data_IF_181606415359
#
_entry.id   IF_181606415359
#
_cell.length_a   1.000
_cell.length_b   1.000
_cell.length_c   1.000
_cell.angle_alpha   90.00
_cell.angle_beta   90.00
_cell.angle_gamma   90.00
#
_symmetry.space_group_name_H-M   'P 1'
#
loop_
_entity.id
_entity.type
_entity.pdbx_description
1 polymer ?
#
# COMPACT_ATOMS: atom_id res chain seq x y z
N UNK A 1 -6.72 -8.91 17.75
CA UNK A 1 -7.05 -9.89 16.32
C UNK A 1 -7.90 -11.37 16.17
N UNK A 2 -8.84 -11.59 17.29
CA UNK A 2 -9.80 -11.83 17.68
C UNK A 2 -11.16 -11.26 17.07
N UNK A 3 -11.40 -10.04 17.45
CA UNK A 3 -12.29 -9.27 16.79
C UNK A 3 -12.18 -9.36 15.23
N UNK A 4 -11.23 -8.96 14.49
CA UNK A 4 -11.09 -9.43 13.28
C UNK A 4 -10.39 -10.55 12.53
N UNK A 5 -10.75 -11.67 13.29
CA UNK A 5 -10.42 -13.03 12.98
C UNK A 5 -9.39 -13.46 12.49
N UNK A 6 -8.12 -12.93 12.85
CA UNK A 6 -6.82 -12.38 12.65
C UNK A 6 -5.89 -14.11 13.06
N UNK A 7 -5.62 -14.74 12.61
CA UNK A 7 -4.93 -15.91 12.82
C UNK A 7 -3.50 -15.40 12.89
N UNK A 8 -3.19 -15.68 14.48
CA UNK A 8 -1.87 -14.97 14.89
C UNK A 8 -1.12 -16.56 15.09
N UNK A 9 0.41 -16.51 16.01
CA UNK A 9 1.24 -17.49 16.09
C UNK A 9 1.95 -16.85 17.39
N UNK A 10 2.14 -17.06 18.52
CA UNK A 10 3.13 -16.94 19.98
C UNK A 10 4.11 -17.88 20.20
N UNK A 11 4.98 -17.54 20.87
CA UNK A 11 6.14 -18.56 21.40
C UNK A 11 7.08 -19.02 20.76
N UNK A 12 7.25 -18.15 19.42
CA UNK A 12 8.08 -18.76 18.34
C UNK A 12 9.44 -17.97 18.62
N UNK A 13 10.30 -18.73 18.52
CA UNK A 13 11.74 -17.87 18.21
C UNK A 13 11.90 -16.78 16.84
N UNK A 14 11.50 -15.52 17.18
CA UNK A 14 11.39 -14.50 16.06
C UNK A 14 12.74 -14.16 16.08
N UNK A 15 13.63 -14.07 16.87
CA UNK A 15 15.44 -13.70 16.29
C UNK A 15 15.81 -14.71 15.34
N UNK A 16 15.50 -15.88 15.30
CA UNK A 16 15.74 -17.49 14.40
C UNK A 16 15.07 -16.93 13.16
N UNK A 17 13.84 -16.40 13.37
CA UNK A 17 13.30 -16.16 12.29
C UNK A 17 14.19 -14.97 11.33
N UNK A 18 14.62 -13.75 11.52
CA UNK A 18 15.14 -12.68 11.14
C UNK A 18 16.40 -13.25 10.92
N UNK A 19 16.92 -14.17 11.59
CA UNK A 19 18.15 -14.53 10.87
C UNK A 19 18.14 -14.72 9.37
N UNK A 20 17.04 -16.30 9.48
CA UNK A 20 17.12 -16.77 7.81
C UNK A 20 16.33 -15.89 7.53
N UNK A 21 15.31 -14.85 7.41
CA UNK A 21 15.51 -13.90 6.09
C UNK A 21 16.45 -13.07 5.91
N UNK A 22 17.54 -12.57 6.95
CA UNK A 22 18.60 -12.18 6.48
C UNK A 22 19.18 -12.97 5.51
N UNK A 23 19.47 -14.12 5.93
CA UNK A 23 20.55 -14.96 5.37
C UNK A 23 19.86 -15.36 3.76
N UNK A 24 18.95 -15.74 3.72
CA UNK A 24 17.70 -16.11 3.03
C UNK A 24 17.11 -15.25 1.52
N UNK A 25 16.89 -13.75 2.12
CA UNK A 25 15.81 -13.17 2.01
C UNK A 25 14.68 -13.47 2.06
N UNK A 26 13.37 -12.76 1.42
CA UNK A 26 12.08 -12.84 1.70
C UNK A 26 11.69 -14.36 1.22
N UNK A 27 10.83 -15.00 1.85
CA UNK A 27 10.43 -16.12 1.81
C UNK A 27 9.01 -16.43 2.41
N UNK A 28 8.22 -17.33 1.60
CA UNK A 28 6.80 -17.35 1.38
C UNK A 28 6.67 -18.19 3.16
N UNK A 29 5.66 -18.08 3.41
CA UNK A 29 5.37 -18.32 4.79
C UNK A 29 3.82 -19.00 4.89
N UNK A 30 3.35 -19.53 5.79
CA UNK A 30 1.98 -19.89 5.91
C UNK A 30 1.62 -20.07 7.76
N UNK A 31 0.72 -19.67 8.10
CA UNK A 31 0.32 -19.76 9.41
C UNK A 31 -1.26 -20.23 9.36
N UNK A 32 -1.25 -21.75 9.96
CA UNK A 32 -2.69 -22.46 10.14
C UNK A 32 -3.32 -22.37 11.13
N UNK A 33 -4.06 -22.80 11.11
CA UNK A 33 -4.90 -23.23 12.91
C UNK A 33 -5.98 -24.04 12.42
N UNK A 34 -6.74 -24.79 13.28
CA UNK A 34 -7.81 -26.02 13.94
C UNK A 34 -6.71 -27.58 13.32
N UNK A 35 -8.16 -28.32 13.04
CA UNK A 35 -7.75 -30.01 13.15
C UNK A 35 -6.39 -29.73 11.65
N UNK A 36 -6.59 -29.74 10.16
CA UNK A 36 -5.67 -29.02 9.44
C UNK A 36 -4.67 -28.61 8.94
N UNK A 37 -4.38 -28.30 10.68
CA UNK A 37 -2.61 -27.52 10.88
C UNK A 37 -1.49 -28.48 10.78
N UNK A 38 -1.32 -29.17 9.34
CA UNK A 38 -0.49 -30.18 9.05
C UNK A 38 0.83 -29.27 8.55
N UNK A 39 1.85 -29.77 8.53
CA UNK A 39 3.43 -29.46 7.56
C UNK A 39 3.20 -29.63 6.62
N UNK A 40 2.69 -31.25 6.43
CA UNK A 40 1.87 -30.95 4.57
C UNK A 40 0.93 -29.85 3.71
N UNK A 41 -0.14 -29.63 4.52
CA UNK A 41 -0.90 -28.83 4.24
C UNK A 41 -0.14 -27.16 4.06
N UNK A 42 0.55 -26.91 5.82
CA UNK A 42 1.43 -25.52 5.00
C UNK A 42 2.35 -25.57 3.43
N UNK A 43 3.18 -26.48 3.59
CA UNK A 43 4.16 -26.88 2.50
C UNK A 43 3.34 -26.77 1.34
N UNK A 44 1.97 -27.14 0.93
CA UNK A 44 1.09 -27.41 -0.02
C UNK A 44 1.25 -25.31 -0.77
N UNK A 45 0.46 -24.93 0.70
CA UNK A 45 0.07 -23.99 0.13
C UNK A 45 0.83 -22.58 0.07
N UNK A 46 1.96 -22.77 0.53
CA UNK A 46 3.58 -22.27 0.47
C UNK A 46 4.37 -22.68 -1.25
N UNK A 47 3.81 -23.70 -1.52
CA UNK A 47 4.34 -23.96 -3.08
C UNK A 47 3.38 -23.37 -3.99
N UNK A 48 1.81 -23.24 -3.73
CA UNK A 48 0.58 -22.69 -4.06
C UNK A 48 0.78 -21.38 -4.55
N UNK A 49 1.14 -20.89 -3.41
CA UNK A 49 1.39 -19.29 -3.46
C UNK A 49 2.63 -18.72 -3.68
N UNK A 50 3.81 -19.45 -4.31
CA UNK A 50 5.23 -19.65 -4.57
C UNK A 50 5.69 -17.59 -4.53
N UNK A 51 6.16 -17.50 -5.58
CA UNK A 51 6.92 -15.95 -5.46
C UNK A 51 5.53 -15.00 -5.57
N UNK A 52 5.68 -13.21 -4.94
CA UNK A 52 5.01 -12.20 -4.91
C UNK A 52 5.46 -11.43 -6.43
N UNK A 53 6.43 -12.13 -7.13
CA UNK A 53 6.66 -11.80 -8.53
C UNK A 53 5.50 -12.16 -9.35
N UNK A 54 5.28 -11.30 -10.45
CA UNK A 54 4.11 -11.20 -11.32
C UNK A 54 2.27 -11.30 -10.86
N UNK A 55 2.51 -11.06 -9.30
CA UNK A 55 0.85 -10.97 -8.34
C UNK A 55 0.42 -9.83 -8.21
N UNK A 56 -0.70 -9.29 -9.05
CA UNK A 56 -1.57 -8.49 -8.06
C UNK A 56 -2.27 -8.59 -7.15
N UNK A 57 -1.44 -8.05 -6.10
CA UNK A 57 -2.21 -8.56 -4.54
C UNK A 57 -3.14 -7.04 -4.62
N UNK A 58 -2.53 -6.12 -5.25
CA UNK A 58 -3.70 -5.00 -5.01
C UNK A 58 -5.08 -4.71 -5.04
N UNK A 59 -5.43 -5.61 -6.12
CA UNK A 59 -6.37 -5.59 -6.70
C UNK A 59 -7.24 -6.35 -5.42
N UNK A 60 -7.00 -7.49 -5.08
CA UNK A 60 -7.38 -8.26 -3.63
C UNK A 60 -7.39 -7.16 -2.82
N UNK A 61 -6.69 -6.41 -2.35
CA UNK A 61 -6.29 -5.55 -1.08
C UNK A 61 -7.69 -4.87 -1.21
N UNK A 62 -8.03 -4.19 -2.25
CA UNK A 62 -8.59 -3.13 -2.61
C UNK A 62 -10.02 -3.26 -2.28
N UNK A 63 -10.84 -1.93 -1.71
CA UNK A 63 -12.37 -1.70 -1.57
C UNK A 63 -12.97 -2.07 -3.45
N UNK A 64 -14.21 -2.50 -2.59
CA UNK A 64 -15.13 -2.96 -3.73
C UNK A 64 -16.00 -1.85 -4.17
N UNK A 65 -16.25 -1.01 -3.69
CA UNK A 65 -16.95 0.44 -4.08
C UNK A 65 -16.12 1.37 -3.18
N UNK A 66 -16.31 2.78 -4.04
CA UNK A 66 -15.81 4.19 -3.57
C UNK A 66 -16.28 4.41 -2.12
N UNK A 67 -15.53 5.54 -1.11
CA UNK A 67 -16.28 5.69 -0.05
C UNK A 67 -15.50 7.25 0.57
N UNK A 68 -16.20 7.92 1.34
CA UNK A 68 -15.60 9.01 1.90
C UNK A 68 -15.10 8.79 3.38
N UNK A 69 -13.75 9.34 3.16
CA UNK A 69 -12.89 9.19 4.22
C UNK A 69 -12.64 11.04 5.29
N UNK A 70 -12.82 11.11 6.54
CA UNK A 70 -12.90 12.70 7.23
C UNK A 70 -12.36 12.61 8.30
N UNK A 71 -12.13 11.01 8.72
CA UNK A 71 -11.12 10.86 10.20
C UNK A 71 -10.20 11.30 10.35
N UNK A 72 -9.47 12.49 11.31
CA UNK A 72 -7.92 12.63 11.15
C UNK A 72 -7.20 11.32 12.42
N UNK A 73 -6.39 12.04 12.49
CA UNK A 73 -4.98 11.39 13.69
C UNK A 73 -5.88 11.01 15.08
N UNK A 74 -5.26 9.94 15.71
CA UNK A 74 -5.53 10.00 16.90
C UNK A 74 -5.33 10.92 18.42
N UNK A 75 -5.67 11.65 19.19
CA UNK A 75 -5.45 12.16 19.91
C UNK A 75 -5.83 12.10 21.28
N UNK A 76 -4.91 12.11 22.14
CA UNK A 76 -4.81 11.95 23.86
C UNK A 76 -5.76 12.39 24.44
N UNK A 77 -6.64 11.36 24.98
CA UNK A 77 -7.50 11.82 25.81
C UNK A 77 -9.26 12.13 24.63
N UNK A 78 -9.20 12.08 23.44
CA UNK A 78 -10.08 12.65 22.38
C UNK A 78 -10.33 11.34 21.42
N UNK A 79 -9.32 10.51 21.04
CA UNK A 79 -9.51 9.34 20.33
C UNK A 79 -8.99 10.39 18.79
N UNK A 80 -9.75 9.11 17.43
CA UNK A 80 -9.80 9.59 16.63
C UNK A 80 -10.65 11.21 16.59
N UNK A 81 -9.94 12.22 15.84
CA UNK A 81 -10.52 13.32 15.38
C UNK A 81 -11.14 13.87 14.29
N UNK A 82 -12.29 14.16 13.62
CA UNK A 82 -12.35 14.94 12.47
C UNK A 82 -12.25 16.11 12.30
N UNK A 83 -11.60 16.56 11.60
CA UNK A 83 -10.86 18.34 11.29
C UNK A 83 -12.06 19.09 10.61
N UNK A 84 -12.78 19.99 11.69
CA UNK A 84 -13.52 20.96 10.99
C UNK A 84 -13.40 21.01 9.61
N UNK A 85 -11.94 21.40 9.19
CA UNK A 85 -11.77 22.51 7.87
C UNK A 85 -10.79 21.69 6.86
N UNK A 86 -11.60 21.19 5.91
CA UNK A 86 -11.06 20.15 4.82
C UNK A 86 -11.45 20.72 3.92
N UNK A 87 -10.59 21.64 3.44
CA UNK A 87 -10.75 22.27 1.79
C UNK A 87 -10.28 21.81 0.68
N UNK A 88 -9.08 20.99 0.77
CA UNK A 88 -8.72 19.92 -0.40
C UNK A 88 -9.90 18.85 -0.32
N UNK A 89 -10.01 18.48 -1.77
CA UNK A 89 -10.79 17.64 -2.20
C UNK A 89 -9.86 16.49 -2.90
N UNK A 90 -9.29 15.52 -2.23
CA UNK A 90 -8.23 14.08 -2.73
C UNK A 90 -8.78 13.15 -3.11
N UNK A 91 -8.93 12.48 -4.33
CA UNK A 91 -9.31 11.31 -5.03
C UNK A 91 -8.00 10.30 -4.19
N UNK A 92 -8.35 9.43 -3.50
CA UNK A 92 -7.25 8.16 -3.13
C UNK A 92 -7.20 6.36 -3.86
N UNK A 93 -6.55 6.10 -4.28
CA UNK A 93 -6.66 5.20 -4.82
C UNK A 93 -6.29 4.17 -4.11
N UNK A 94 -7.38 3.41 -3.40
CA UNK A 94 -6.49 2.06 -2.41
C UNK A 94 -5.91 0.82 -3.57
N UNK A 95 -5.01 0.78 -3.21
CA UNK A 95 -4.34 -0.55 -3.57
C UNK A 95 -3.95 -1.62 -2.45
N UNK A 96 -4.68 -1.37 -1.31
CA UNK A 96 -4.13 -1.91 0.05
C UNK A 96 -3.81 -0.50 1.04
N UNK A 97 -4.55 0.11 1.22
CA UNK A 97 -4.19 1.62 1.54
C UNK A 97 -4.24 1.27 3.37
N UNK A 98 -2.80 1.51 3.83
CA UNK A 98 -3.05 1.69 5.27
C UNK A 98 -4.15 2.79 5.92
N UNK A 99 -5.03 2.59 6.90
CA UNK A 99 -6.41 3.48 7.18
C UNK A 99 -5.34 4.62 8.04
N UNK A 100 -4.28 4.79 8.68
CA UNK A 100 -3.54 5.72 9.06
C UNK A 100 -2.77 6.76 7.82
N UNK A 101 -2.78 6.71 7.29
CA UNK A 101 -2.34 7.57 6.25
C UNK A 101 -3.62 8.34 5.38
N UNK A 102 -4.13 7.43 5.48
CA UNK A 102 -5.76 8.52 5.22
C UNK A 102 -5.68 9.66 6.38
N UNK A 103 -5.91 8.96 7.90
CA UNK A 103 -6.41 10.15 8.62
C UNK A 103 -4.92 11.52 8.98
N UNK A 104 -3.57 10.64 8.60
CA UNK A 104 -2.62 11.81 7.92
C UNK A 104 -3.36 13.24 7.17
N UNK A 105 -3.66 12.38 5.78
CA UNK A 105 -3.81 12.83 5.20
C UNK A 105 -5.39 14.04 5.22
N UNK A 106 -6.08 13.47 6.10
CA UNK A 106 -7.54 14.01 6.36
C UNK A 106 -6.90 14.93 7.57
N UNK A 107 -6.31 14.60 8.59
CA UNK A 107 -5.84 15.85 9.65
C UNK A 107 -4.91 17.42 9.07
N UNK A 108 -4.73 17.08 7.58
CA UNK A 108 -4.04 17.95 7.15
C UNK A 108 -4.97 18.86 6.11
N UNK A 109 -6.06 18.73 6.31
CA UNK A 109 -6.95 19.55 5.52
C UNK A 109 -7.77 18.73 4.12
N UNK A 110 -7.38 17.59 4.43
CA UNK A 110 -8.08 16.65 2.62
C UNK A 110 -9.01 16.01 3.26
N UNK A 111 -10.45 16.46 2.38
CA UNK A 111 -11.20 15.59 2.42
C UNK A 111 -10.96 14.30 1.26
N UNK A 112 -11.14 12.59 1.56
CA UNK A 112 -11.42 11.88 1.01
C UNK A 112 -12.24 11.38 0.01
N UNK A 113 -11.96 11.27 -0.98
CA UNK A 113 -12.62 10.15 -1.89
C UNK A 113 -12.00 8.78 -2.18
N UNK A 114 -12.43 7.69 -1.22
CA UNK A 114 -11.39 6.69 -1.60
C UNK A 114 -11.96 5.83 -2.70
N UNK A 115 -11.33 5.05 -3.88
CA UNK A 115 -11.96 4.78 -5.12
C UNK A 115 -11.29 3.21 -5.37
N UNK A 116 -11.94 2.23 -5.74
CA UNK A 116 -10.99 0.96 -6.08
C UNK A 116 -9.79 1.07 -6.94
N UNK A 117 -9.01 0.30 -6.85
CA UNK A 117 -7.49 0.18 -7.52
C UNK A 117 -7.66 0.13 -8.98
N UNK A 118 -8.87 -0.40 -9.36
CA UNK A 118 -9.14 -0.56 -10.85
C UNK A 118 -10.19 0.63 -11.37
N UNK A 119 -10.50 1.92 -10.95
CA UNK A 119 -11.29 2.60 -11.17
C UNK A 119 -10.90 3.43 -12.21
N UNK A 120 -11.15 4.09 -13.76
CA UNK A 120 -10.65 4.42 -14.59
C UNK A 120 -10.31 5.78 -14.17
N UNK A 121 -8.73 6.52 -14.70
CA UNK A 121 -8.70 7.70 -14.75
C UNK A 121 -9.68 8.74 -15.19
N UNK A 122 -10.52 8.93 -16.02
CA UNK A 122 -11.50 9.42 -16.82
C UNK A 122 -12.68 9.90 -15.34
N UNK A 123 -13.26 8.70 -14.48
CA UNK A 123 -13.92 8.99 -13.66
C UNK A 123 -13.36 9.77 -12.33
N UNK A 124 -11.78 9.09 -12.36
CA UNK A 124 -11.14 10.18 -10.79
C UNK A 124 -11.18 11.37 -11.24
N UNK A 125 -11.04 11.73 -12.72
CA UNK A 125 -10.65 13.29 -12.97
C UNK A 125 -12.41 13.77 -13.33
N UNK A 126 -13.05 13.66 -13.51
CA UNK A 126 -15.13 13.38 -13.05
C UNK A 126 -15.19 14.13 -11.80
N UNK A 127 -14.68 13.61 -10.70
CA UNK A 127 -14.60 14.22 -9.80
C UNK A 127 -14.14 15.69 -8.71
N UNK A 128 -13.47 16.15 -10.18
CA UNK A 128 -12.53 17.46 -10.19
C UNK A 128 -11.82 17.62 -8.78
N UNK A 129 -10.86 16.77 -8.49
CA UNK A 129 -10.35 16.98 -7.33
C UNK A 129 -9.17 17.67 -7.00
N UNK A 130 -8.66 18.63 -6.12
CA UNK A 130 -7.44 19.08 -5.71
C UNK A 130 -6.42 18.19 -6.02
N UNK A 131 -6.04 17.11 -5.73
CA UNK A 131 -5.14 16.27 -5.74
C UNK A 131 -5.59 14.89 -5.79
N UNK A 132 -4.38 14.06 -6.15
CA UNK A 132 -4.77 12.67 -6.20
C UNK A 132 -3.18 11.81 -5.76
N UNK A 133 -4.12 10.95 -4.84
CA UNK A 133 -3.11 10.17 -3.72
C UNK A 133 -3.12 8.69 -4.15
N UNK A 134 -1.79 7.98 -4.92
CA UNK A 134 -1.72 6.48 -4.99
C UNK A 134 -1.41 5.90 -3.48
N UNK A 135 -1.89 4.73 -3.04
CA UNK A 135 -1.33 4.23 -1.40
C UNK A 135 -0.36 3.54 -1.63
N UNK A 136 -0.16 2.99 -0.94
CA UNK A 136 0.42 1.64 -0.61
C UNK A 136 -0.32 0.53 -1.05
N UNK A 137 0.22 -0.48 -0.95
CA UNK A 137 -0.21 -1.85 -1.30
C UNK A 137 0.45 -2.84 -1.64
N UNK A 138 0.00 -4.30 -1.54
CA UNK A 138 0.91 -5.47 -1.65
C UNK A 138 0.98 -5.60 -3.24
N UNK A 139 2.10 -6.80 -3.59
CA UNK A 139 2.09 -7.11 -4.92
C UNK A 139 3.47 -6.70 -5.46
N UNK A 140 2.84 -7.38 -7.23
CA UNK A 140 4.29 -7.07 -8.16
C UNK A 140 3.74 -5.52 -8.93
N UNK A 141 4.40 -4.10 -9.17
CA UNK A 141 3.39 -3.20 -9.66
C UNK A 141 3.79 -3.32 -11.22
N UNK A 142 4.37 -4.21 -11.62
CA UNK A 142 4.24 -4.71 -13.09
C UNK A 142 3.41 -5.05 -13.38
N UNK A 143 2.62 -5.81 -12.81
CA UNK A 143 1.01 -6.84 -12.58
C UNK A 143 -0.01 -5.97 -12.62
N UNK A 144 -0.36 -4.15 -12.33
CA UNK A 144 -1.43 -3.85 -12.10
C UNK A 144 -0.79 -2.58 -13.69
N UNK A 145 -1.28 -3.28 -14.66
CA UNK A 145 -1.06 -2.89 -15.59
C UNK A 145 -2.17 -1.70 -15.98
N UNK A 146 -3.07 -2.04 -15.28
CA UNK A 146 -4.50 -1.03 -15.23
C UNK A 146 -4.27 0.61 -14.84
N UNK A 147 -3.50 0.29 -13.35
CA UNK A 147 -3.39 1.20 -12.75
C UNK A 147 -2.01 2.03 -13.19
N UNK A 148 -1.27 1.82 -13.70
CA UNK A 148 0.07 2.28 -14.86
C UNK A 148 -0.46 3.15 -15.68
N UNK A 149 -1.55 2.47 -16.54
CA UNK A 149 -2.50 2.92 -17.36
C UNK A 149 -3.00 4.11 -16.69
N UNK A 150 -3.89 4.12 -15.55
CA UNK A 150 -4.69 5.27 -15.47
C UNK A 150 -3.89 6.46 -14.78
N UNK A 151 -2.64 5.79 -14.21
CA UNK A 151 -1.62 6.79 -14.04
C UNK A 151 -0.89 7.86 -14.86
N UNK A 152 -0.75 7.26 -16.07
CA UNK A 152 -0.42 7.85 -17.14
C UNK A 152 -1.33 8.67 -17.63
N UNK A 153 -2.56 8.28 -17.72
CA UNK A 153 -3.69 9.64 -18.04
C UNK A 153 -3.84 10.65 -16.72
N UNK A 154 -3.38 10.34 -15.76
CA UNK A 154 -3.72 11.21 -14.94
C UNK A 154 -2.22 12.33 -14.58
N UNK A 155 -1.83 11.96 -15.25
CA UNK A 155 0.03 12.53 -15.68
C UNK A 155 -0.40 13.97 -16.31
N UNK A 156 -1.49 13.40 -17.60
CA UNK A 156 -1.73 14.69 -18.61
C UNK A 156 -2.25 15.70 -17.82
N UNK A 157 -3.02 15.26 -16.92
CA UNK A 157 -4.35 16.37 -16.37
C UNK A 157 -3.14 17.40 -15.71
N UNK A 158 -2.39 17.24 -15.02
CA UNK A 158 -1.40 17.93 -14.48
C UNK A 158 -1.65 18.56 -12.66
N UNK A 159 -2.64 17.63 -12.66
CA UNK A 159 -3.20 17.81 -11.25
C UNK A 159 -1.78 17.37 -10.17
N UNK A 160 -1.90 17.70 -8.78
CA UNK A 160 -1.00 16.87 -8.18
C UNK A 160 -1.19 15.63 -7.84
N UNK A 161 -0.27 14.87 -7.50
CA UNK A 161 0.13 13.49 -7.74
C UNK A 161 0.83 12.93 -7.05
N UNK A 162 0.50 12.46 -5.90
CA UNK A 162 1.51 11.75 -4.64
C UNK A 162 1.07 10.16 -4.70
N UNK A 163 2.69 9.39 -5.08
CA UNK A 163 2.74 7.78 -4.56
C UNK A 163 3.49 7.63 -3.25
N UNK A 164 2.91 6.51 -2.19
CA UNK A 164 3.46 6.19 -1.67
C UNK A 164 3.51 4.75 -1.67
N UNK A 165 5.16 3.94 -1.21
CA UNK A 165 5.09 2.06 -1.61
C UNK A 165 5.10 2.33 -3.26
N UNK A 166 3.93 1.23 -3.26
CA UNK A 166 3.32 0.58 -4.31
C UNK A 166 2.85 1.46 -5.19
N UNK A 167 2.30 2.83 -5.24
CA UNK A 167 1.83 3.75 -5.50
C UNK A 167 3.20 4.56 -6.20
N UNK A 168 4.20 4.78 -5.59
CA UNK A 168 5.53 5.53 -5.89
C UNK A 168 5.90 4.78 -7.00
N UNK A 169 6.26 3.25 -6.70
CA UNK A 169 6.50 2.36 -7.74
C UNK A 169 5.69 2.09 -9.29
N UNK A 170 4.29 2.59 -8.81
CA UNK A 170 3.48 2.79 -10.28
C UNK A 170 3.52 4.06 -11.26
N UNK A 171 3.76 5.24 -10.00
CA UNK A 171 4.38 6.44 -10.80
C UNK A 171 5.46 6.41 -11.46
N UNK A 172 6.64 5.17 -11.16
CA UNK A 172 7.75 5.62 -11.35
C UNK A 172 7.76 4.54 -13.02
N UNK A 173 6.91 3.24 -13.05
CA UNK A 173 6.67 2.72 -14.13
C UNK A 173 5.82 3.77 -15.35
N UNK A 174 4.84 4.16 -14.61
CA UNK A 174 3.90 5.51 -16.14
C UNK A 174 5.07 6.15 -16.20
N UNK A 175 5.76 6.88 -15.86
CA UNK A 175 6.75 7.17 -15.98
C UNK A 175 7.98 6.90 -17.26
N UNK A 176 7.57 5.43 -17.43
CA UNK A 176 8.71 5.02 -18.45
C UNK A 176 10.30 4.42 -17.60
N UNK A 177 9.90 4.90 -16.08
CA UNK A 177 10.79 3.88 -15.20
C UNK A 177 10.90 1.84 -15.15
N UNK A 178 11.71 1.61 -14.44
CA UNK A 178 11.90 -0.11 -14.13
C UNK A 178 11.86 -0.09 -12.93
N UNK A 179 11.17 -1.55 -12.38
CA UNK A 179 11.14 -1.38 -10.98
C UNK A 179 11.64 -3.24 -10.98
N UNK A 180 12.62 -3.34 -9.94
CA UNK A 180 13.54 -3.99 -9.98
C UNK A 180 13.05 -5.09 -8.36
N UNK A 181 12.55 -6.30 -7.95
CA UNK A 181 12.47 -7.18 -7.17
C UNK A 181 14.02 -7.48 -6.40
N UNK A 182 13.57 -6.79 -5.32
CA UNK A 182 14.89 -6.84 -4.44
C UNK A 182 14.85 -8.33 -3.27
N UNK A 183 15.95 -8.91 -2.89
CA UNK A 183 16.61 -10.07 -2.19
C UNK A 183 15.55 -9.73 -0.83
N UNK A 184 15.72 -8.29 -0.63
CA UNK A 184 15.12 -8.01 0.91
C UNK A 184 14.00 -6.90 1.13
N UNK A 185 13.29 -7.11 2.08
CA UNK A 185 12.47 -5.76 1.79
C UNK A 185 12.86 -4.55 2.35
N UNK A 186 12.63 -3.20 1.49
CA UNK A 186 13.16 -1.92 1.51
C UNK A 186 11.66 -1.07 1.94
N UNK A 187 11.61 -0.84 3.40
CA UNK A 187 10.48 -0.52 3.76
C UNK A 187 10.62 1.06 4.48
N UNK A 188 12.20 1.82 4.13
CA UNK A 188 12.56 3.25 3.58
C UNK A 188 12.36 4.10 5.10
N UNK A 189 11.60 3.27 6.20
CA UNK A 189 11.89 4.31 7.40
C UNK A 189 13.21 5.16 7.80
N UNK A 190 14.54 3.91 7.68
CA UNK A 190 15.61 4.60 8.13
C UNK A 190 16.85 4.38 7.24
N UNK A 191 16.09 4.44 5.93
CA UNK A 191 17.04 4.76 4.88
C UNK A 191 17.21 6.02 4.46
N UNK A 192 18.98 6.60 4.38
CA UNK A 192 19.25 7.52 3.36
C UNK A 192 18.64 7.78 2.34
N UNK A 193 18.41 9.53 2.37
CA UNK A 193 17.89 9.34 1.18
C UNK A 193 18.78 10.85 0.69
N UNK A 194 19.67 10.82 -0.78
CA UNK A 194 20.05 11.47 -1.05
C UNK A 194 19.00 12.64 -1.94
N UNK A 195 19.24 14.56 -1.80
CA UNK A 195 19.10 15.10 -2.68
C UNK A 195 19.64 15.49 -3.90
N UNK A 196 19.57 14.86 -4.76
CA UNK A 196 20.61 15.15 -5.94
C UNK A 196 20.98 16.48 -6.44
N UNK A 197 20.08 17.47 -6.21
CA UNK A 197 20.75 18.91 -6.44
C UNK A 197 21.18 19.67 -5.67
N UNK A 198 21.60 19.55 -4.12
CA UNK A 198 22.14 19.87 -3.11
C UNK A 198 23.35 19.26 -2.64
N UNK A 199 22.94 17.76 -3.19
CA UNK A 199 24.03 16.57 -2.59
C UNK A 199 24.08 16.26 -0.88
N UNK A 200 23.08 17.07 -0.46
CA UNK A 200 22.63 16.09 1.37
C UNK A 200 21.84 15.05 1.05
N UNK A 201 22.52 14.46 2.35
CA UNK A 201 21.86 12.93 2.57
C UNK A 201 20.83 13.68 3.98
N UNK A 202 19.96 12.73 4.03
CA UNK A 202 18.97 12.78 5.03
C UNK A 202 18.27 11.49 5.74
#
# INVERSE_FOLDING_TARGET
>A
LTRNKTVAIADIDTRRLTQILRIKGAQAGAILTGEDATEEKARELINAFGSMVGKDLAKEGSCTQPYEWTEGEWVLGQGFVTPEYQPYHVVAYDYGVKTNILRMLAARGCRLTVVPAQTPAEEVLAMNPDGIFLSNGPGDPQSCDYAITAVQKLLDSKKPLFGICLGHQLLGLALGGKTRKMPFGHHGANHPVQDLLTGKVM
#
